data_IF_468152613365
#
_entry.id   IF_468152613365
#
_cell.length_a   1.000
_cell.length_b   1.000
_cell.length_c   1.000
_cell.angle_alpha   90.00
_cell.angle_beta   90.00
_cell.angle_gamma   90.00
#
_symmetry.space_group_name_H-M   'P 1'
#
loop_
_entity.id
_entity.type
_entity.pdbx_description
1 polymer ?
#
# COMPACT_ATOMS: atom_id res chain seq x y z
N UNK A 1 -6.58 7.45 38.37
CA UNK A 1 -5.83 5.95 38.03
C UNK A 1 -6.23 4.76 38.90
N UNK A 2 -7.32 3.88 37.93
CA UNK A 2 -8.50 2.61 38.16
C UNK A 2 -8.44 2.08 37.11
N UNK A 3 -8.22 0.86 37.33
CA UNK A 3 -7.97 0.00 36.15
C UNK A 3 -9.24 -0.65 35.67
N UNK A 4 -8.86 -1.20 34.26
CA UNK A 4 -9.70 -1.54 33.59
C UNK A 4 -9.88 -3.12 34.01
N UNK A 5 -11.80 -3.17 34.49
CA UNK A 5 -12.50 -4.58 33.77
C UNK A 5 -13.53 -4.36 33.10
N UNK A 6 -14.33 -5.11 32.79
CA UNK A 6 -15.55 -4.87 32.33
C UNK A 6 -16.08 -4.19 31.11
N UNK A 7 -15.59 -4.86 29.88
CA UNK A 7 -16.65 -5.22 29.10
C UNK A 7 -17.11 -6.20 27.83
N UNK A 8 -17.42 -7.52 27.84
CA UNK A 8 -17.54 -8.20 26.99
C UNK A 8 -18.71 -8.83 27.85
N UNK A 9 -19.72 -9.53 26.08
CA UNK A 9 -20.52 -10.53 26.65
C UNK A 9 -22.05 -9.76 26.41
N UNK A 10 -22.37 -8.74 26.01
CA UNK A 10 -23.68 -9.36 25.57
C UNK A 10 -24.13 -9.37 23.76
N UNK A 11 -25.01 -9.34 23.12
CA UNK A 11 -25.34 -9.88 21.64
C UNK A 11 -25.57 -10.93 21.45
N UNK A 12 -26.25 -12.21 21.84
CA UNK A 12 -26.68 -13.51 21.51
C UNK A 12 -27.60 -13.46 20.36
N UNK A 13 -27.86 -13.32 19.01
CA UNK A 13 -29.21 -12.96 18.51
C UNK A 13 -29.76 -14.38 18.13
N UNK A 14 -30.95 -14.46 18.68
CA UNK A 14 -31.58 -15.67 18.72
C UNK A 14 -33.40 -15.05 18.03
N UNK A 15 -33.18 -15.85 16.65
CA UNK A 15 -34.26 -16.32 16.32
C UNK A 15 -34.88 -17.49 16.30
N UNK A 16 -35.98 -17.58 16.06
CA UNK A 16 -37.05 -18.95 17.09
C UNK A 16 -37.79 -19.48 16.07
N UNK A 17 -38.35 -20.50 16.02
CA UNK A 17 -39.05 -21.62 15.18
C UNK A 17 -38.18 -22.93 15.06
N UNK A 18 -38.92 -23.84 15.44
CA UNK A 18 -40.11 -24.92 15.77
C UNK A 18 -40.27 -25.13 14.37
N UNK A 19 -40.59 -27.07 14.80
CA UNK A 19 -40.90 -27.74 16.05
C UNK A 19 -41.56 -29.18 15.56
N UNK A 20 -40.83 -30.24 15.74
CA UNK A 20 -41.10 -31.36 15.31
C UNK A 20 -40.93 -32.63 16.21
N UNK A 21 -41.38 -33.61 16.55
CA UNK A 21 -40.75 -35.26 17.03
C UNK A 21 -41.71 -35.76 15.91
N UNK A 22 -41.13 -37.08 15.77
CA UNK A 22 -40.06 -38.18 16.52
C UNK A 22 -40.25 -39.53 15.18
N UNK A 23 -39.55 -41.22 15.66
CA UNK A 23 -38.63 -41.38 16.49
C UNK A 23 -37.21 -42.43 16.20
N UNK A 24 -36.68 -42.04 16.65
CA UNK A 24 -35.44 -44.11 16.83
C UNK A 24 -35.49 -44.45 15.99
N UNK A 25 -34.11 -45.13 16.06
CA UNK A 25 -33.31 -45.94 15.43
C UNK A 25 -32.14 -46.01 16.40
N UNK A 26 -31.63 -47.20 16.99
CA UNK A 26 -30.62 -47.50 17.98
C UNK A 26 -29.62 -48.48 16.77
N UNK A 27 -28.42 -48.24 16.49
CA UNK A 27 -27.45 -49.57 16.38
C UNK A 27 -26.40 -48.93 16.77
N UNK A 28 -25.59 -49.88 17.50
CA UNK A 28 -24.35 -49.96 18.40
C UNK A 28 -22.90 -50.40 17.49
N UNK A 29 -21.41 -49.62 17.75
CA UNK A 29 -20.63 -50.49 16.81
C UNK A 29 -19.52 -49.60 17.04
N UNK A 30 -18.67 -50.00 18.16
CA UNK A 30 -17.01 -49.40 17.16
C UNK A 30 -16.54 -48.55 17.66
N UNK A 31 -15.61 -47.66 18.35
CA UNK A 31 -15.22 -46.97 19.27
C UNK A 31 -13.67 -46.93 18.79
N UNK A 32 -13.51 -45.88 17.90
CA UNK A 32 -12.27 -45.32 17.80
C UNK A 32 -12.24 -44.32 18.45
N UNK A 33 -11.46 -44.00 19.51
CA UNK A 33 -10.98 -42.98 19.40
C UNK A 33 -11.07 -41.62 18.73
N UNK A 34 -11.38 -40.94 18.13
CA UNK A 34 -10.89 -39.65 17.41
C UNK A 34 -10.91 -38.36 18.95
N UNK A 35 -9.23 -38.96 18.67
CA UNK A 35 -8.91 -37.25 19.59
C UNK A 35 -9.62 -36.20 18.81
N UNK A 36 -10.60 -35.79 19.74
CA UNK A 36 -11.04 -34.33 19.22
C UNK A 36 -10.05 -33.46 19.76
N UNK A 37 -8.99 -33.22 18.87
CA UNK A 37 -7.98 -32.08 19.16
C UNK A 37 -8.95 -30.65 19.36
N UNK A 38 -9.01 -30.30 20.67
CA UNK A 38 -9.23 -28.80 20.63
C UNK A 38 -8.46 -27.81 19.52
N UNK A 39 -8.44 -27.89 18.03
CA UNK A 39 -7.97 -26.71 17.42
C UNK A 39 -8.71 -25.59 17.99
N UNK A 40 -7.71 -24.96 19.27
CA UNK A 40 -8.17 -23.64 19.32
C UNK A 40 -8.21 -23.27 17.51
N UNK A 41 -9.14 -22.00 17.64
CA UNK A 41 -9.58 -21.73 16.40
C UNK A 41 -8.43 -20.39 16.32
N UNK A 42 -6.59 -20.60 16.88
CA UNK A 42 -6.03 -19.70 16.41
C UNK A 42 -4.89 -20.28 15.55
N UNK A 43 -5.17 -21.72 14.93
CA UNK A 43 -4.32 -21.96 13.77
C UNK A 43 -4.66 -21.58 12.07
N UNK A 44 -3.97 -21.59 11.39
CA UNK A 44 -4.15 -21.62 9.93
C UNK A 44 -4.85 -22.53 9.58
N UNK A 45 -6.05 -22.44 8.58
CA UNK A 45 -6.58 -23.33 8.13
C UNK A 45 -5.98 -23.84 6.70
N UNK A 46 -5.26 -23.15 6.51
CA UNK A 46 -4.73 -23.48 4.63
C UNK A 46 -3.38 -23.82 4.91
N UNK A 47 -2.52 -24.42 3.45
CA UNK A 47 -1.09 -24.51 3.88
C UNK A 47 -0.93 -23.65 2.21
N UNK A 48 0.27 -23.16 2.23
CA UNK A 48 0.91 -22.74 1.08
C UNK A 48 1.05 -23.23 -0.03
N UNK A 49 0.83 -24.51 -0.04
CA UNK A 49 1.44 -24.64 -0.85
C UNK A 49 0.19 -25.71 -2.10
N UNK A 50 -0.83 -25.54 -1.42
CA UNK A 50 -2.03 -25.73 -1.73
C UNK A 50 -3.72 -24.40 -1.78
N UNK A 51 -3.09 -23.68 -1.12
CA UNK A 51 -3.92 -22.20 -1.92
C UNK A 51 -3.52 -20.92 -1.08
N UNK A 52 -2.51 -20.24 -2.31
CA UNK A 52 -1.57 -19.31 -1.70
C UNK A 52 -2.35 -18.56 -1.09
N UNK A 53 -3.73 -18.04 -1.44
CA UNK A 53 -4.02 -16.30 -1.69
C UNK A 53 -4.72 -16.65 -0.16
N UNK A 54 -5.72 -17.71 0.08
CA UNK A 54 -6.45 -18.01 1.31
C UNK A 54 -5.17 -17.74 2.46
N UNK A 55 -4.46 -18.80 3.10
CA UNK A 55 -3.22 -18.75 3.63
C UNK A 55 -2.84 -17.52 3.73
N UNK A 56 -2.14 -17.18 2.56
CA UNK A 56 -1.93 -15.47 2.97
C UNK A 56 -2.79 -14.42 3.69
N UNK A 57 -3.98 -14.53 3.60
CA UNK A 57 -5.02 -13.63 3.97
C UNK A 57 -5.49 -14.16 5.31
N UNK A 58 -4.89 -15.16 5.62
CA UNK A 58 -5.20 -15.60 7.13
C UNK A 58 -4.08 -15.09 7.82
N UNK A 59 -2.65 -15.44 7.05
CA UNK A 59 -1.50 -14.85 8.08
C UNK A 59 -1.45 -13.75 8.34
N UNK A 60 -1.88 -12.62 7.23
CA UNK A 60 -1.43 -11.55 7.53
C UNK A 60 -3.09 -10.86 8.83
N UNK A 61 -4.07 -11.62 8.75
CA UNK A 61 -5.02 -11.28 9.45
C UNK A 61 -4.77 -11.75 11.19
N UNK A 62 -4.64 -13.19 10.97
CA UNK A 62 -4.33 -13.82 12.48
C UNK A 62 -2.69 -13.43 13.00
N UNK A 63 -1.83 -13.04 12.05
CA UNK A 63 -0.74 -12.31 12.43
C UNK A 63 -0.61 -10.89 12.90
N UNK A 64 -2.12 -10.23 13.26
CA UNK A 64 -2.65 -9.03 14.05
C UNK A 64 -1.81 -7.83 12.82
N UNK A 65 -1.68 -7.96 11.79
CA UNK A 65 -0.49 -7.28 10.73
C UNK A 65 -1.62 -6.54 9.88
N UNK A 66 -2.58 -6.80 9.33
CA UNK A 66 -3.81 -5.77 8.91
C UNK A 66 -5.19 -5.92 9.44
N UNK A 67 -5.77 -4.94 9.08
CA UNK A 67 -7.70 -5.13 9.35
C UNK A 67 -8.04 -4.94 8.02
N UNK A 68 -8.94 -5.56 7.57
CA UNK A 68 -9.93 -4.91 6.24
C UNK A 68 -10.45 -3.65 6.42
N UNK A 69 -10.69 -2.76 6.01
CA UNK A 69 -11.54 -1.62 5.45
C UNK A 69 -12.81 -1.99 5.03
N UNK A 70 -13.57 -0.48 5.01
CA UNK A 70 -14.72 -1.31 4.64
C UNK A 70 -15.11 -0.61 2.67
N UNK A 71 -13.97 0.29 2.34
CA UNK A 71 -13.26 0.34 1.05
C UNK A 71 -12.53 -0.57 0.71
N UNK A 72 -12.74 -1.65 -0.35
CA UNK A 72 -12.17 -2.52 -0.87
C UNK A 72 -11.05 -1.66 -1.44
N UNK A 73 -9.91 -2.68 -1.30
CA UNK A 73 -8.63 -2.72 -1.33
C UNK A 73 -7.80 -1.35 -0.68
N UNK A 74 -8.56 -1.27 0.21
CA UNK A 74 -7.73 -0.24 1.41
C UNK A 74 -8.03 -1.41 2.70
N UNK A 75 -6.74 -1.14 3.30
CA UNK A 75 -6.04 -1.88 4.45
C UNK A 75 -5.93 -0.91 5.79
N UNK A 76 -6.20 -1.52 7.02
CA UNK A 76 -5.64 -0.47 8.18
C UNK A 76 -3.96 -1.28 8.88
N UNK A 77 -3.12 -0.95 8.71
CA UNK A 77 -2.09 -1.35 8.87
C UNK A 77 -1.70 -0.89 10.70
N UNK A 78 -1.65 -2.39 11.10
CA UNK A 78 -1.66 -2.36 12.53
C UNK A 78 0.36 -2.26 12.81
N UNK A 79 0.26 -1.91 14.37
CA UNK A 79 1.38 -1.75 14.57
C UNK A 79 2.43 -3.15 14.75
N UNK A 80 2.12 -4.03 14.39
CA UNK A 80 3.01 -4.75 13.71
C UNK A 80 3.60 -4.94 12.48
N UNK A 81 2.95 -4.39 11.59
CA UNK A 81 3.01 -3.84 10.19
C UNK A 81 3.82 -2.73 9.83
N UNK A 82 3.28 -1.66 10.52
CA UNK A 82 4.01 -0.18 10.76
C UNK A 82 5.52 -0.35 11.54
N UNK A 83 5.64 -1.46 12.02
CA UNK A 83 6.98 -1.46 13.03
C UNK A 83 7.99 -1.75 11.84
N UNK A 84 7.66 -2.66 10.80
CA UNK A 84 8.62 -3.13 9.77
C UNK A 84 8.64 -2.06 8.77
N UNK A 85 7.52 -0.98 8.70
CA UNK A 85 7.80 -0.27 7.35
C UNK A 85 8.58 0.78 8.27
N UNK A 86 8.48 1.72 9.85
CA UNK A 86 9.53 2.25 10.56
C UNK A 86 10.89 1.68 10.50
N UNK A 87 10.87 0.50 10.32
CA UNK A 87 12.32 -0.28 10.29
C UNK A 87 12.76 -0.26 8.75
N UNK A 88 12.43 -0.25 7.91
CA UNK A 88 12.65 -0.56 6.49
C UNK A 88 13.00 1.44 6.34
N UNK A 89 11.91 2.12 7.05
CA UNK A 89 12.34 3.88 6.84
C UNK A 89 13.49 4.00 7.33
N UNK A 90 14.10 4.17 8.45
CA UNK A 90 15.06 4.42 9.10
C UNK A 90 16.21 3.97 8.70
N UNK A 91 16.16 2.55 7.79
CA UNK A 91 17.49 1.77 7.19
C UNK A 91 17.52 3.18 5.78
N UNK A 92 16.60 2.92 5.15
CA UNK A 92 16.94 3.68 3.84
C UNK A 92 17.02 5.21 4.11
N UNK A 93 16.55 6.02 5.03
CA UNK A 93 16.49 7.29 5.07
C UNK A 93 17.96 7.16 5.33
N UNK A 94 18.45 6.50 6.45
CA UNK A 94 19.69 6.88 6.96
C UNK A 94 20.73 6.64 5.75
N UNK A 95 20.57 6.19 4.58
CA UNK A 95 21.27 5.49 3.40
C UNK A 95 21.65 7.05 2.70
N UNK A 96 20.40 6.81 2.12
CA UNK A 96 19.78 8.16 1.56
C UNK A 96 20.31 9.61 1.87
N UNK A 97 20.70 9.62 3.10
CA UNK A 97 21.68 10.75 3.51
C UNK A 97 22.54 11.00 3.56
N UNK A 98 23.32 9.91 3.22
CA UNK A 98 24.48 9.35 3.20
C UNK A 98 24.85 10.49 1.67
N UNK A 99 23.98 9.93 0.70
CA UNK A 99 23.83 10.18 -0.80
C UNK A 99 23.85 11.96 -0.89
N UNK A 100 23.52 12.51 0.09
CA UNK A 100 23.43 14.14 0.73
C UNK A 100 21.52 14.25 -0.25
N UNK A 101 20.80 13.39 -0.20
CA UNK A 101 19.61 13.32 -1.18
C UNK A 101 18.57 14.32 0.69
N UNK A 102 17.30 15.43 0.13
CA UNK A 102 16.94 15.60 1.59
C UNK A 102 15.40 15.30 1.60
N UNK A 103 14.93 15.22 2.63
CA UNK A 103 13.26 14.95 2.73
C UNK A 103 12.86 16.20 2.09
N UNK A 104 11.77 15.86 1.76
CA UNK A 104 10.58 17.27 1.61
C UNK A 104 8.95 16.48 1.44
N UNK A 105 8.11 17.39 1.21
CA UNK A 105 6.39 16.77 1.22
C UNK A 105 6.22 17.66 0.01
N UNK A 106 5.46 17.15 -1.19
CA UNK A 106 4.62 17.99 -1.88
C UNK A 106 2.99 17.88 -1.74
N UNK A 107 2.56 18.54 -1.82
CA UNK A 107 0.65 18.31 -1.84
C UNK A 107 0.01 17.35 -1.96
N UNK A 108 -0.67 16.37 -1.74
CA UNK A 108 -1.55 15.14 -2.26
C UNK A 108 -2.08 15.39 -3.15
N UNK A 109 -2.64 16.49 -3.50
CA UNK A 109 -4.03 16.58 -4.77
C UNK A 109 -2.93 17.88 -5.84
N UNK A 110 -3.39 17.17 -7.33
CA UNK A 110 -3.02 17.84 -8.43
C UNK A 110 -4.19 19.09 -8.99
N UNK A 111 -3.77 19.67 -9.53
CA UNK A 111 -4.81 20.24 -10.14
C UNK A 111 -4.74 19.64 -11.71
N UNK A 112 -5.97 19.46 -13.08
CA UNK A 112 -6.23 18.73 -13.86
C UNK A 112 -5.53 19.31 -14.55
N UNK A 113 -4.93 20.70 -15.19
CA UNK A 113 -3.95 21.38 -16.16
C UNK A 113 -2.26 21.39 -15.74
N UNK A 114 -1.72 20.09 -14.90
CA UNK A 114 -0.82 19.87 -14.56
C UNK A 114 -0.95 18.34 -14.84
N UNK A 115 -1.73 17.92 -14.21
CA UNK A 115 -2.11 16.40 -14.67
C UNK A 115 -2.24 15.97 -16.55
N UNK A 116 -2.93 16.66 -17.04
CA UNK A 116 -3.13 16.67 -18.27
C UNK A 116 -1.83 17.43 -19.34
N UNK A 117 -0.74 17.94 -18.74
CA UNK A 117 0.73 17.88 -19.56
C UNK A 117 1.21 16.78 -19.79
N UNK A 118 1.36 15.74 -18.74
CA UNK A 118 2.03 14.71 -18.64
C UNK A 118 0.60 13.18 -19.76
N UNK A 119 0.08 13.48 -19.84
CA UNK A 119 -0.65 12.75 -20.74
C UNK A 119 -0.03 12.50 -21.96
N UNK A 120 0.63 13.42 -22.55
CA UNK A 120 1.35 13.09 -24.06
C UNK A 120 2.45 12.43 -23.49
N UNK A 121 3.12 11.80 -22.58
CA UNK A 121 4.24 11.50 -22.48
C UNK A 121 4.07 9.88 -21.46
N UNK A 122 1.96 9.51 -21.11
CA UNK A 122 2.50 7.63 -20.34
C UNK A 122 0.90 7.42 -21.17
N UNK A 123 1.11 6.64 -21.90
CA UNK A 123 0.02 5.77 -22.94
C UNK A 123 -0.14 4.86 -21.34
N UNK A 124 -1.42 4.81 -20.53
CA UNK A 124 -2.09 4.35 -20.01
C UNK A 124 -2.02 5.17 -18.27
N UNK A 125 -1.84 6.25 -18.64
CA UNK A 125 -2.55 6.80 -17.20
C UNK A 125 -3.99 7.21 -16.46
N UNK A 126 -4.24 7.31 -17.69
CA UNK A 126 -6.18 7.39 -17.44
C UNK A 126 -6.74 6.68 -16.43
N UNK A 127 -6.89 5.59 -16.01
CA UNK A 127 -7.80 4.62 -15.36
C UNK A 127 -7.69 5.21 -14.34
N UNK A 128 -6.85 4.98 -13.65
CA UNK A 128 -6.25 4.62 -11.78
C UNK A 128 -6.25 6.17 -11.44
N UNK A 129 -6.40 7.20 -12.07
CA UNK A 129 -6.50 8.53 -11.28
C UNK A 129 -8.51 8.82 -10.28
N UNK A 130 -7.91 8.94 -8.91
CA UNK A 130 -8.74 9.09 -8.16
C UNK A 130 -9.33 10.78 -8.43
N UNK A 131 -11.03 11.16 -8.41
CA UNK A 131 -10.85 12.42 -8.50
C UNK A 131 -12.10 13.21 -7.61
N UNK A 132 -11.40 14.43 -6.86
CA UNK A 132 -12.12 14.83 -6.02
C UNK A 132 -13.23 15.79 -6.20
N UNK A 133 -14.60 15.96 -6.77
CA UNK A 133 -15.67 16.77 -7.16
C UNK A 133 -16.18 17.41 -6.37
N UNK A 134 -16.48 17.14 -5.50
CA UNK A 134 -17.48 17.95 -4.51
C UNK A 134 -16.74 17.94 -3.08
N UNK A 135 -17.09 19.64 -2.49
CA UNK A 135 -16.29 19.74 -1.25
C UNK A 135 -17.74 19.86 -0.52
N UNK A 136 -18.11 18.63 0.32
CA UNK A 136 -19.11 18.74 1.52
C UNK A 136 -20.43 17.93 0.34
N UNK A 137 -21.63 19.19 0.55
CA UNK A 137 -22.46 19.76 -0.94
C UNK A 137 -22.27 20.31 -1.79
N UNK A 138 -21.10 20.83 -1.74
CA UNK A 138 -21.57 22.04 -2.57
C UNK A 138 -20.55 21.17 -3.76
N UNK A 139 -20.55 21.10 -5.59
CA UNK A 139 -19.35 20.72 -6.15
C UNK A 139 -18.65 21.88 -6.74
N UNK A 140 -17.29 21.43 -6.64
CA UNK A 140 -16.06 22.01 -7.09
C UNK A 140 -16.12 22.61 -8.38
N UNK A 141 -15.84 23.79 -8.79
CA UNK A 141 -15.48 24.28 -10.18
C UNK A 141 -14.33 23.79 -10.91
N UNK A 142 -13.48 23.45 -10.56
CA UNK A 142 -12.35 22.44 -11.21
C UNK A 142 -12.37 21.35 -10.21
N UNK A 143 -12.17 20.31 -10.87
CA UNK A 143 -12.06 18.50 -10.24
C UNK A 143 -10.54 18.64 -9.63
N UNK A 144 -10.39 18.11 -8.95
CA UNK A 144 -8.85 17.83 -8.02
C UNK A 144 -8.60 16.32 -8.45
N UNK A 145 -7.12 16.28 -8.55
CA UNK A 145 -7.26 14.89 -8.98
C UNK A 145 -6.39 14.56 -7.21
N UNK A 146 -6.42 13.31 -6.93
CA UNK A 146 -5.53 12.47 -5.98
C UNK A 146 -4.18 12.49 -6.46
N UNK A 147 -3.07 12.62 -6.26
CA UNK A 147 -1.86 11.78 -7.21
C UNK A 147 -1.87 10.22 -7.11
N UNK A 148 -1.16 9.97 -8.43
CA UNK A 148 -0.16 8.51 -8.56
C UNK A 148 0.65 8.43 -8.36
N UNK A 149 1.11 9.39 -8.74
CA UNK A 149 2.73 9.50 -8.32
C UNK A 149 2.83 11.00 -8.89
N UNK A 150 4.14 11.79 -8.21
CA UNK A 150 3.92 12.88 -8.02
C UNK A 150 5.00 14.09 -8.83
N UNK A 151 5.81 13.13 -10.21
CA UNK A 151 6.30 14.16 -11.36
C UNK A 151 5.61 15.51 -12.05
N UNK A 152 4.43 14.77 -11.98
CA UNK A 152 3.11 16.20 -12.55
C UNK A 152 3.45 17.28 -11.35
N UNK A 153 3.44 17.03 -10.27
CA UNK A 153 3.44 17.88 -9.13
C UNK A 153 5.27 18.58 -8.78
N UNK A 154 5.86 17.88 -8.97
CA UNK A 154 7.28 18.73 -8.60
C UNK A 154 8.03 19.57 -9.81
N UNK A 155 8.01 18.76 -10.89
CA UNK A 155 9.13 19.13 -11.92
C UNK A 155 8.50 20.76 -12.48
N UNK A 156 7.19 21.20 -12.55
CA UNK A 156 6.87 22.60 -12.47
C UNK A 156 7.59 23.35 -11.44
N UNK A 157 8.24 22.90 -10.09
CA UNK A 157 8.92 23.67 -8.90
C UNK A 157 10.25 23.47 -9.45
N UNK A 158 10.61 22.36 -9.90
CA UNK A 158 12.33 21.87 -9.82
C UNK A 158 12.64 23.39 -11.32
N UNK A 159 12.13 23.22 -11.85
CA UNK A 159 11.80 24.41 -13.03
C UNK A 159 12.12 25.76 -12.78
N UNK A 160 11.66 26.22 -11.45
CA UNK A 160 11.09 27.67 -10.81
C UNK A 160 12.62 27.98 -10.00
N UNK A 161 13.38 26.38 -9.33
CA UNK A 161 14.04 26.31 -8.45
C UNK A 161 15.74 26.33 -9.15
N UNK A 162 15.63 25.55 -10.21
CA UNK A 162 16.86 25.23 -11.41
C UNK A 162 17.06 26.63 -12.09
N UNK A 163 18.10 27.40 -11.42
CA UNK A 163 17.93 28.24 -12.48
C UNK A 163 19.27 28.59 -13.29
N UNK A 164 20.27 27.74 -12.60
CA UNK A 164 21.48 27.37 -13.62
C UNK A 164 22.09 26.05 -13.47
N UNK A 165 23.65 25.65 -13.58
CA UNK A 165 24.17 24.63 -13.02
C UNK A 165 24.50 24.62 -11.33
N UNK A 166 24.90 26.10 -10.67
CA UNK A 166 24.91 25.98 -9.21
C UNK A 166 23.90 25.70 -8.62
N UNK A 167 22.55 25.46 -8.78
CA UNK A 167 21.41 24.38 -8.39
C UNK A 167 21.41 23.15 -8.16
N UNK A 168 22.50 22.65 -9.31
CA UNK A 168 22.58 20.67 -9.42
C UNK A 168 23.73 20.47 -8.80
N UNK A 169 23.58 19.45 -8.36
CA UNK A 169 22.62 18.44 -8.17
C UNK A 169 21.11 19.12 -7.39
N UNK A 170 20.10 19.01 -7.48
CA UNK A 170 18.90 18.85 -6.95
C UNK A 170 18.45 17.16 -6.47
N UNK A 171 18.56 16.93 -5.45
CA UNK A 171 18.22 15.49 -4.91
C UNK A 171 17.32 15.21 -3.79
N UNK A 172 15.97 15.25 -4.22
CA UNK A 172 14.75 15.36 -3.09
C UNK A 172 14.24 13.66 -3.27
N UNK A 173 13.51 13.61 -1.76
CA UNK A 173 13.08 12.59 -1.30
C UNK A 173 11.91 12.67 -0.48
N UNK A 174 10.79 12.12 -0.59
CA UNK A 174 8.98 12.30 0.26
C UNK A 174 8.67 10.97 0.62
N UNK A 175 8.30 10.93 1.85
CA UNK A 175 7.67 9.72 2.40
C UNK A 175 6.27 9.68 2.47
N UNK A 176 5.71 8.91 1.74
CA UNK A 176 3.92 9.59 1.63
C UNK A 176 2.79 8.50 1.39
N UNK A 177 2.02 8.73 1.38
CA UNK A 177 0.88 7.84 1.00
C UNK A 177 0.36 8.23 -0.37
N UNK A 178 -0.04 7.02 -1.87
CA UNK A 178 -0.18 7.27 -3.02
C UNK A 178 -1.63 6.54 -2.98
N UNK A 179 -2.27 7.33 -4.06
CA UNK A 179 -4.14 6.36 -4.43
C UNK A 179 -3.52 6.14 -5.50
N UNK A 180 -3.89 5.01 -6.08
CA UNK A 180 -4.17 4.28 -7.75
C UNK A 180 -5.30 3.30 -7.25
N UNK A 181 -6.58 3.88 -8.61
CA UNK A 181 -7.61 2.87 -8.57
C UNK A 181 -7.72 2.19 -9.38
N UNK A 182 -6.58 1.10 -8.89
CA UNK A 182 -6.87 -0.16 -10.25
C UNK A 182 -8.43 -1.30 -10.07
N UNK A 183 -8.90 -1.57 -11.08
CA UNK A 183 -9.33 -2.56 -11.14
C UNK A 183 -9.27 -3.88 -10.73
N UNK A 184 -8.25 -4.61 -10.48
CA UNK A 184 -7.15 -5.70 -10.21
C UNK A 184 -7.62 -5.79 -8.89
N UNK A 185 -7.75 -7.46 -8.62
CA UNK A 185 -8.12 -7.76 -7.39
C UNK A 185 -6.71 -7.15 -6.44
N UNK A 186 -7.58 -6.52 -5.38
CA UNK A 186 -6.47 -6.27 -4.33
C UNK A 186 -5.65 -7.34 -3.57
N UNK A 187 -4.57 -7.85 -3.40
CA UNK A 187 -4.14 -8.44 -2.22
C UNK A 187 -2.84 -7.59 -1.31
N UNK A 188 -3.20 -7.67 -0.07
CA UNK A 188 -2.27 -6.64 0.74
C UNK A 188 -1.10 -6.89 0.50
N UNK A 189 -0.18 -5.56 0.26
CA UNK A 189 1.59 -5.75 0.49
C UNK A 189 1.92 -6.14 -1.28
N UNK A 190 1.36 -7.23 -1.68
CA UNK A 190 2.25 -8.18 -2.94
C UNK A 190 1.39 -7.18 -4.08
N UNK A 191 2.43 -7.58 -5.45
CA UNK A 191 1.87 -7.15 -6.60
C UNK A 191 3.00 -8.13 -7.34
N UNK A 192 2.05 -9.13 -8.37
CA UNK A 192 3.07 -9.94 -9.17
C UNK A 192 3.84 -9.28 -9.95
N UNK A 193 5.06 -9.82 -10.43
CA UNK A 193 6.11 -9.22 -11.02
C UNK A 193 5.88 -9.50 -12.53
N UNK A 194 4.76 -9.93 -13.55
CA UNK A 194 4.72 -9.98 -14.29
C UNK A 194 4.42 -7.92 -14.61
N UNK A 195 3.50 -7.31 -13.71
CA UNK A 195 3.49 -6.06 -13.97
C UNK A 195 4.55 -4.82 -14.22
N UNK A 196 5.68 -5.40 -15.23
CA UNK A 196 7.04 -4.39 -15.19
C UNK A 196 6.43 -3.45 -16.15
N UNK A 197 5.27 -3.01 -16.52
CA UNK A 197 4.94 -2.68 -18.16
C UNK A 197 4.94 -0.92 -17.64
N UNK A 198 4.57 -0.61 -16.29
CA UNK A 198 4.31 0.70 -16.73
C UNK A 198 5.80 1.51 -15.43
N UNK A 199 6.74 1.71 -16.25
CA UNK A 199 7.65 2.42 -15.93
C UNK A 199 8.60 2.64 -16.97
N UNK A 200 9.17 3.35 -18.23
CA UNK A 200 10.09 3.57 -19.20
C UNK A 200 10.14 4.52 -19.87
N UNK A 201 9.70 5.59 -19.92
CA UNK A 201 9.72 6.62 -21.00
C UNK A 201 10.32 8.03 -19.91
N UNK A 202 11.51 8.08 -19.78
CA UNK A 202 12.06 9.61 -19.46
C UNK A 202 11.45 9.91 -18.21
N UNK A 203 11.44 9.45 -16.83
CA UNK A 203 11.82 9.84 -15.59
C UNK A 203 11.93 8.40 -14.73
N UNK A 204 13.54 8.12 -14.14
CA UNK A 204 13.65 7.65 -13.89
C UNK A 204 13.84 7.74 -11.83
N UNK A 205 12.61 7.88 -11.44
CA UNK A 205 12.69 7.77 -9.97
C UNK A 205 12.87 6.20 -9.53
N UNK A 206 14.11 6.06 -8.41
CA UNK A 206 13.31 4.54 -8.04
C UNK A 206 12.41 5.00 -6.85
N UNK A 207 11.67 3.96 -6.89
CA UNK A 207 10.85 3.90 -5.73
C UNK A 207 10.55 2.60 -4.78
N UNK A 208 10.49 3.09 -3.27
CA UNK A 208 10.46 1.91 -2.01
C UNK A 208 8.82 1.84 -1.86
N UNK A 209 9.04 0.53 -2.56
CA UNK A 209 6.79 0.01 -2.63
C UNK A 209 7.04 -0.90 -1.01
N UNK A 210 5.96 -0.48 -0.59
CA UNK A 210 5.02 -1.27 1.10
C UNK A 210 4.65 -2.35 0.51
N UNK A 211 3.38 -1.40 -0.10
CA UNK A 211 1.93 -2.22 -0.56
C UNK A 211 2.23 -1.54 -1.54
N UNK A 212 1.19 -2.89 -2.95
CA UNK A 212 1.82 -2.41 -4.32
C UNK A 212 0.54 -2.72 -5.00
N UNK A 213 -0.82 -3.47 -4.11
CA UNK A 213 -2.13 -4.12 -4.77
C UNK A 213 -3.08 -3.53 -3.83
N UNK A 214 -2.98 -2.49 -2.82
CA UNK A 214 -3.98 -1.55 -1.88
C UNK A 214 -4.19 -0.61 -2.95
N UNK A 215 -4.90 0.21 -3.31
CA UNK A 215 -5.78 1.78 -3.62
C UNK A 215 -4.98 2.93 -2.82
N UNK A 216 -4.80 1.98 -1.39
CA UNK A 216 -3.69 3.58 -0.95
C UNK A 216 -2.56 3.06 -0.30
N UNK A 217 -1.33 2.83 -0.35
CA UNK A 217 -0.09 2.38 -0.17
C UNK A 217 0.66 3.59 0.70
N UNK A 218 1.63 2.92 1.26
CA UNK A 218 2.66 4.12 1.79
C UNK A 218 4.02 3.75 0.99
N UNK A 219 4.25 4.54 0.47
CA UNK A 219 6.06 4.50 -0.36
C UNK A 219 7.07 5.93 0.12
N UNK A 220 7.96 5.37 -0.26
CA UNK A 220 8.67 7.09 -0.88
C UNK A 220 9.02 6.68 -2.17
N UNK A 221 9.53 8.30 -2.54
CA UNK A 221 9.52 8.59 -4.13
C UNK A 221 10.99 9.31 -3.96
N UNK A 222 12.14 8.92 -4.82
CA UNK A 222 12.85 9.86 -4.81
C UNK A 222 13.32 10.60 -6.16
N UNK A 223 13.17 11.47 -6.28
CA UNK A 223 13.32 12.73 -7.52
C UNK A 223 14.45 13.44 -7.78
N UNK A 224 15.46 13.22 -8.75
CA UNK A 224 16.66 14.01 -8.76
C UNK A 224 17.21 14.42 -9.67
N UNK A 225 17.57 15.32 -10.29
CA UNK A 225 18.26 16.28 -11.26
C UNK A 225 19.40 16.74 -11.33
N UNK A 226 20.16 16.43 -12.66
CA UNK A 226 21.78 16.36 -12.55
C UNK A 226 21.86 17.23 -13.75
N UNK A 227 23.46 18.06 -13.73
CA UNK A 227 24.18 18.73 -14.72
C UNK A 227 24.58 17.30 -16.17
N UNK A 228 24.78 16.64 -15.79
CA UNK A 228 25.17 15.60 -17.24
C UNK A 228 24.68 14.15 -16.81
N UNK A 229 24.81 13.49 -17.73
CA UNK A 229 23.85 12.40 -17.67
C UNK A 229 24.71 10.89 -17.05
N UNK A 230 26.15 11.22 -16.90
CA UNK A 230 26.73 10.22 -16.20
C UNK A 230 26.32 9.98 -14.71
N UNK A 231 26.38 11.40 -14.20
CA UNK A 231 25.75 11.86 -12.45
C UNK A 231 24.64 10.74 -12.40
N UNK A 232 24.10 11.26 -13.14
CA UNK A 232 22.49 10.69 -13.66
C UNK A 232 21.86 9.00 -13.19
N UNK A 233 23.00 8.41 -14.51
CA UNK A 233 23.57 7.05 -14.47
C UNK A 233 24.01 6.68 -13.14
N UNK A 234 25.02 6.95 -11.98
CA UNK A 234 25.50 7.04 -11.47
C UNK A 234 24.91 7.21 -9.78
N UNK A 235 23.80 7.78 -10.22
CA UNK A 235 22.61 7.73 -8.86
C UNK A 235 21.83 6.80 -8.94
N UNK A 236 21.15 6.15 -9.90
CA UNK A 236 20.85 5.08 -10.62
C UNK A 236 21.27 3.96 -10.35
N UNK A 237 22.60 3.47 -10.52
CA UNK A 237 23.02 2.49 -10.14
C UNK A 237 23.17 2.20 -8.74
N UNK A 238 23.71 3.24 -8.22
CA UNK A 238 24.02 3.88 -6.60
C UNK A 238 22.81 3.27 -5.99
N UNK A 239 21.43 3.72 -6.11
CA UNK A 239 19.80 3.78 -5.70
C UNK A 239 19.73 2.47 -5.90
N UNK A 240 19.63 1.39 -6.98
CA UNK A 240 19.22 0.63 -7.40
C UNK A 240 20.48 -0.74 -6.13
N UNK A 241 21.28 -0.37 -5.80
CA UNK A 241 22.30 -1.49 -4.95
C UNK A 241 21.58 -0.99 -3.22
N UNK A 242 20.94 0.11 -3.14
CA UNK A 242 20.45 0.20 -1.89
C UNK A 242 18.96 -0.72 -1.82
N UNK A 243 18.66 -0.91 -2.55
CA UNK A 243 17.34 -1.76 -3.01
C UNK A 243 17.51 -3.07 -2.98
N UNK A 244 18.35 -3.70 -3.25
CA UNK A 244 19.08 -5.14 -3.53
C UNK A 244 19.95 -5.15 -1.85
N UNK A 245 19.62 -4.48 -1.05
CA UNK A 245 19.86 -4.47 0.53
C UNK A 245 19.00 -4.49 1.26
N UNK A 246 17.59 -4.16 1.01
CA UNK A 246 16.27 -4.30 1.90
C UNK A 246 15.74 -5.95 1.43
#
# INVERSE_FOLDING_TARGET
>A
MIPLRHICNRWSFRMAGGGADKPSGKQSGGGKKKEVKKETGLGLSNRKAENFGEWYSEVVVNGEMIEYYDISGCYILRPWAMSIWEVMQVFFDAEIKKMKVKNCYFPLFVSPSVLQKEKDHVEGFAPEVAWVTKSGVSDLEIPIAIRPTSETVMYPYYSKWIRGHRDLPLKLNQWCNVVRWEFSNPTPFIRDSESKKILCSLSFGLNAYFDHRSREFLWQEGHTAFATKEEADAEVLGSSNYYGRL
#
